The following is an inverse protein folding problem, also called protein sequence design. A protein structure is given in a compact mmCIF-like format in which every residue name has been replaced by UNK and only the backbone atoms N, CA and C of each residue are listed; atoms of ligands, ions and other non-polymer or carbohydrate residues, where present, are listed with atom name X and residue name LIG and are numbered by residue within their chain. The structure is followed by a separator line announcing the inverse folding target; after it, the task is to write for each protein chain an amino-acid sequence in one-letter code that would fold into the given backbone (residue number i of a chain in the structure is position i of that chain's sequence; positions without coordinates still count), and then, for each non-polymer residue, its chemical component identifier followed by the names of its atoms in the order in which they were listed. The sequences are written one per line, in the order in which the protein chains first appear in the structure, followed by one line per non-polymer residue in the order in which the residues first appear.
data_IF_259356374400
#
_entry.id   IF_259356374400
#
_cell.length_a   1.000
_cell.length_b   1.000
_cell.length_c   1.000
_cell.angle_alpha   90.00
_cell.angle_beta   90.00
_cell.angle_gamma   90.00
#
_symmetry.space_group_name_H-M   'P 1'
#
loop_
_entity.id
_entity.type
_entity.pdbx_description
1 polymer ?
#
# COMPACT_ATOMS: atom_id res chain seq x y z
N UNK A 1 44.42 9.90 26.39
CA UNK A 1 43.92 9.26 25.68
C UNK A 1 42.25 9.38 25.70
N UNK A 2 41.96 9.52 24.73
CA UNK A 2 40.34 9.59 24.53
C UNK A 2 39.70 8.62 24.14
N UNK A 3 38.76 8.21 24.28
CA UNK A 3 37.94 6.97 24.17
C UNK A 3 37.06 7.24 23.70
N UNK A 4 36.56 7.25 22.04
CA UNK A 4 35.09 7.29 21.18
C UNK A 4 34.61 5.70 21.55
N UNK A 5 33.12 5.66 22.05
CA UNK A 5 32.81 4.45 22.00
C UNK A 5 31.95 4.46 20.40
N UNK A 6 32.28 3.53 19.51
CA UNK A 6 31.97 2.85 18.25
C UNK A 6 30.55 2.62 18.50
N UNK A 7 29.71 2.88 18.50
CA UNK A 7 28.08 2.48 18.91
C UNK A 7 27.83 1.57 17.15
N UNK A 8 27.94 0.12 17.63
CA UNK A 8 27.59 -0.85 16.49
C UNK A 8 26.39 -0.30 16.55
N UNK A 9 25.67 -0.21 15.59
CA UNK A 9 24.28 -0.20 14.90
C UNK A 9 24.00 -1.74 14.12
N UNK A 10 23.41 -2.25 15.29
CA UNK A 10 23.02 -3.50 14.79
C UNK A 10 21.98 -3.44 13.75
N UNK A 11 22.04 -2.94 12.43
CA UNK A 11 20.94 -3.14 11.32
C UNK A 11 20.42 -4.83 11.40
N UNK A 12 19.32 -4.79 12.08
CA UNK A 12 18.27 -6.00 12.11
C UNK A 12 18.17 -5.78 10.59
N UNK A 13 18.53 -6.77 9.76
CA UNK A 13 18.11 -6.93 9.13
C UNK A 13 16.34 -8.30 8.90
N UNK A 14 15.64 -7.86 8.73
CA UNK A 14 14.52 -8.88 8.63
C UNK A 14 15.14 -10.00 8.39
N UNK A 15 15.52 -11.19 8.97
CA UNK A 15 15.31 -12.64 8.86
C UNK A 15 14.20 -13.33 8.18
N UNK A 16 13.74 -12.85 6.86
CA UNK A 16 13.22 -14.11 6.31
C UNK A 16 13.34 -15.41 4.91
N UNK A 17 14.34 -16.23 5.51
CA UNK A 17 14.50 -17.11 4.23
C UNK A 17 13.71 -18.43 4.37
N UNK A 18 12.81 -18.16 3.63
CA UNK A 18 11.90 -19.53 3.09
C UNK A 18 11.03 -19.10 2.12
N UNK A 19 11.65 -19.45 0.62
CA UNK A 19 11.07 -19.98 -0.09
C UNK A 19 9.16 -19.82 -0.21
N UNK A 20 8.58 -18.79 -1.36
CA UNK A 20 7.68 -18.45 -1.28
C UNK A 20 7.49 -18.84 -2.62
N UNK A 21 7.11 -19.90 -3.43
CA UNK A 21 7.73 -19.71 -5.21
C UNK A 21 6.32 -18.82 -5.45
N UNK A 22 5.53 -18.25 -5.24
CA UNK A 22 4.49 -17.02 -5.87
C UNK A 22 4.27 -16.11 -4.91
N UNK A 23 5.34 -14.78 -5.07
CA UNK A 23 5.28 -13.67 -4.75
C UNK A 23 4.37 -12.32 -5.47
N UNK A 24 3.14 -12.21 -4.46
CA UNK A 24 1.77 -11.25 -5.14
C UNK A 24 1.59 -10.55 -3.86
N UNK A 25 3.00 -9.81 -3.35
CA UNK A 25 2.73 -9.37 -1.97
C UNK A 25 2.41 -7.97 -1.69
N UNK A 26 1.60 -7.26 -1.41
CA UNK A 26 1.49 -5.42 -0.96
C UNK A 26 2.11 -5.73 0.77
N UNK A 27 3.12 -5.42 0.94
CA UNK A 27 3.90 -4.92 1.93
C UNK A 27 3.27 -3.74 2.57
N UNK A 28 3.07 -3.50 3.79
CA UNK A 28 2.64 -2.14 4.48
C UNK A 28 2.93 -2.06 5.91
N UNK A 29 4.03 -0.91 5.63
CA UNK A 29 4.57 -0.31 6.90
C UNK A 29 4.00 1.06 7.64
N UNK A 30 3.51 1.20 8.37
CA UNK A 30 2.71 2.71 8.74
C UNK A 30 4.28 3.18 9.59
N UNK A 31 4.00 4.62 9.73
CA UNK A 31 4.82 5.24 10.24
C UNK A 31 4.27 6.15 10.85
N UNK A 32 4.55 6.59 12.40
CA UNK A 32 3.75 7.56 13.19
C UNK A 32 4.14 8.75 13.37
N UNK A 33 2.97 9.59 13.03
CA UNK A 33 3.36 10.85 13.03
C UNK A 33 3.08 11.57 14.50
N UNK A 34 4.21 11.53 15.60
CA UNK A 34 4.24 12.45 17.04
C UNK A 34 3.09 13.06 17.29
N UNK A 35 2.12 12.37 18.25
CA UNK A 35 0.82 12.43 18.63
C UNK A 35 0.02 11.02 19.13
N UNK A 36 0.73 10.40 19.96
CA UNK A 36 -0.72 9.26 20.54
C UNK A 36 -1.08 8.23 19.54
N UNK A 37 -1.06 8.17 18.24
CA UNK A 37 -1.05 7.09 17.26
C UNK A 37 -0.88 6.12 17.55
N UNK A 38 -1.56 4.72 17.38
CA UNK A 38 -1.26 3.72 17.29
C UNK A 38 -1.98 3.16 16.05
N UNK A 39 -0.98 2.57 14.77
CA UNK A 39 -1.47 2.19 13.51
C UNK A 39 -0.98 0.84 13.19
N UNK A 40 -1.31 -0.37 12.65
CA UNK A 40 -1.26 -1.25 12.05
C UNK A 40 -1.77 -1.71 11.11
N UNK A 41 -0.90 -2.00 9.79
CA UNK A 41 -1.84 -2.77 8.59
C UNK A 41 -1.15 -4.25 8.41
N UNK A 42 -2.62 -4.72 7.73
CA UNK A 42 -2.44 -6.38 7.40
C UNK A 42 -1.30 -6.60 5.86
N UNK A 43 -0.75 -7.27 5.95
CA UNK A 43 0.50 -7.33 4.22
C UNK A 43 -1.12 -8.29 3.74
N UNK A 44 -0.95 -7.46 2.46
CA UNK A 44 -1.97 -8.35 1.31
C UNK A 44 -1.44 -9.03 0.27
N UNK A 45 -1.98 -10.40 0.09
CA UNK A 45 -1.90 -11.26 -0.40
C UNK A 45 -2.65 -11.33 -1.70
N UNK A 46 -2.13 -11.09 -2.74
CA UNK A 46 -2.79 -10.37 -4.09
C UNK A 46 -3.39 -11.60 -4.55
N UNK A 47 -2.99 -12.82 -4.51
CA UNK A 47 -3.21 -14.13 -5.12
C UNK A 47 -2.15 -14.22 -6.78
N UNK A 48 -2.46 -15.51 -7.27
CA UNK A 48 -2.04 -15.62 -8.67
C UNK A 48 -2.69 -15.24 -9.82
N UNK A 49 -2.04 -14.01 -10.49
CA UNK A 49 -3.33 -13.79 -12.12
C UNK A 49 -2.24 -14.28 -12.99
N UNK A 50 -2.29 -14.80 -13.98
CA UNK A 50 -2.48 -15.11 -15.12
C UNK A 50 -1.55 -13.81 -16.00
N UNK A 51 -0.62 -13.39 -16.83
CA UNK A 51 -0.16 -12.55 -17.77
C UNK A 51 -0.93 -12.53 -18.43
N UNK A 52 -1.98 -13.23 -19.34
CA UNK A 52 -2.97 -13.36 -20.30
C UNK A 52 -4.11 -12.44 -19.82
N UNK A 53 -4.49 -12.91 -18.61
CA UNK A 53 -5.69 -11.04 -18.47
C UNK A 53 -5.23 -10.16 -18.38
N UNK A 54 -3.68 -9.58 -18.71
CA UNK A 54 -3.89 -8.06 -18.87
C UNK A 54 -3.73 -7.79 -20.72
N UNK A 55 -3.88 -8.82 -21.42
CA UNK A 55 -3.87 -8.70 -23.00
C UNK A 55 -5.26 -8.77 -23.44
N UNK A 56 -5.51 -8.32 -24.59
CA UNK A 56 -6.79 -7.89 -25.34
C UNK A 56 -7.54 -9.03 -24.74
N UNK A 57 -8.72 -8.50 -24.70
CA UNK A 57 -9.97 -9.95 -24.37
C UNK A 57 -10.02 -10.50 -22.65
N UNK A 58 -8.97 -9.87 -21.79
CA UNK A 58 -8.58 -10.32 -20.53
C UNK A 58 -9.69 -9.19 -19.52
N UNK A 59 -10.17 -10.18 -18.44
CA UNK A 59 -10.33 -8.93 -17.42
C UNK A 59 -9.94 -7.59 -17.12
N UNK A 60 -8.53 -7.59 -17.23
CA UNK A 60 -7.83 -6.77 -16.12
C UNK A 60 -6.87 -5.51 -18.08
N UNK A 61 -7.43 -5.74 -18.93
CA UNK A 61 -6.74 -5.59 -19.90
C UNK A 61 -6.80 -3.89 -20.09
N UNK A 62 -8.05 -3.60 -19.80
CA UNK A 62 -8.52 -2.22 -20.09
C UNK A 62 -8.55 -1.42 -18.89
N UNK A 63 -8.19 -1.86 -17.98
CA UNK A 63 -8.53 -1.41 -16.09
C UNK A 63 -7.78 -0.06 -16.08
N UNK A 64 -8.12 0.75 -15.45
CA UNK A 64 -7.36 2.09 -15.15
C UNK A 64 -6.86 1.95 -13.61
N UNK A 65 -6.41 2.47 -13.24
CA UNK A 65 -5.67 3.01 -12.25
C UNK A 65 -6.01 4.07 -11.19
N UNK A 66 -7.42 4.72 -11.76
CA UNK A 66 -8.19 5.64 -11.32
C UNK A 66 -9.42 5.13 -10.41
N UNK A 67 -10.03 3.51 -11.15
CA UNK A 67 -11.25 2.95 -10.83
C UNK A 67 -11.04 1.78 -10.05
N UNK A 68 -11.57 1.26 -9.51
CA UNK A 68 -11.73 -0.40 -8.28
C UNK A 68 -12.02 -1.74 -10.08
N UNK A 69 -12.50 -0.86 -10.59
CA UNK A 69 -12.76 -2.27 -11.64
C UNK A 69 -13.90 -3.07 -11.51
N UNK A 70 -14.22 -4.20 -11.96
CA UNK A 70 -14.92 -5.43 -11.89
C UNK A 70 -14.07 -6.51 -12.23
N UNK A 71 -13.14 -6.47 -10.89
CA UNK A 71 -12.69 -7.42 -11.11
C UNK A 71 -11.96 -7.66 -9.33
N UNK A 72 -11.76 -9.08 -9.12
CA UNK A 72 -11.11 -9.32 -7.76
C UNK A 72 -10.43 -8.81 -7.05
N UNK A 73 -10.51 -8.34 -5.92
CA UNK A 73 -9.83 -7.63 -5.09
C UNK A 73 -9.39 -7.78 -3.74
N UNK A 74 -8.64 -8.15 -2.99
CA UNK A 74 -7.72 -8.38 -1.91
C UNK A 74 -8.17 -7.16 -0.78
N UNK A 75 -8.76 -7.91 0.50
CA UNK A 75 -8.75 -6.53 1.81
C UNK A 75 -7.79 -6.40 2.47
N UNK A 76 -7.32 -4.83 2.30
CA UNK A 76 -6.20 -4.13 2.92
C UNK A 76 -6.98 -3.69 4.29
N UNK A 77 -6.43 -4.56 5.61
CA UNK A 77 -7.25 -4.08 6.87
C UNK A 77 -6.33 -2.97 7.32
N UNK A 78 -6.36 -2.05 8.23
CA UNK A 78 -5.79 -0.84 8.57
C UNK A 78 -6.95 -1.24 10.06
N UNK A 79 -6.12 -0.96 11.16
CA UNK A 79 -6.14 -0.85 12.37
C UNK A 79 -5.84 0.26 13.16
N UNK A 80 -6.38 1.25 13.32
CA UNK A 80 -5.66 2.44 14.52
C UNK A 80 -6.55 2.93 15.04
N UNK A 81 -5.59 3.79 16.25
CA UNK A 81 -6.21 3.80 17.80
C UNK A 81 -5.16 5.15 17.77
N UNK A 82 -6.04 6.31 18.16
CA UNK A 82 -5.41 8.03 17.53
C UNK A 82 -6.37 8.48 18.51
N UNK A 83 -5.31 9.09 19.79
CA UNK A 83 -6.08 10.13 20.47
C UNK A 83 -6.08 11.55 20.26
N UNK A 84 -7.15 12.02 19.93
CA UNK A 84 -7.72 13.08 19.42
C UNK A 84 -7.79 14.43 20.53
N UNK A 85 -7.89 13.63 22.01
CA UNK A 85 -8.28 14.65 22.75
C UNK A 85 -9.92 14.21 22.67
N UNK A 86 -10.94 15.42 23.51
CA UNK A 86 -12.46 14.98 23.66
C UNK A 86 -13.25 15.67 22.41
N UNK A 87 -12.26 16.53 21.30
CA UNK A 87 -13.29 17.00 20.27
C UNK A 87 -12.51 16.29 19.09
N UNK A 88 -13.82 15.97 18.33
CA UNK A 88 -13.70 15.42 16.84
C UNK A 88 -12.71 15.95 15.66
N UNK A 89 -11.93 15.25 15.12
CA UNK A 89 -11.10 15.87 14.16
C UNK A 89 -10.90 14.98 12.76
N UNK A 90 -10.82 15.45 11.71
CA UNK A 90 -10.40 14.76 10.67
C UNK A 90 -9.21 14.22 10.96
N UNK A 91 -9.37 12.80 10.76
CA UNK A 91 -7.80 11.62 11.29
C UNK A 91 -7.11 11.68 9.50
N UNK A 92 -6.07 11.78 8.66
CA UNK A 92 -5.54 12.00 7.38
C UNK A 92 -4.27 10.90 7.18
N UNK A 93 -4.98 9.31 6.63
CA UNK A 93 -4.59 8.80 6.32
C UNK A 93 -3.56 8.92 4.96
N UNK A 94 -2.36 8.89 5.21
CA UNK A 94 -1.25 9.15 3.72
C UNK A 94 -0.58 8.04 3.32
N UNK A 95 -0.31 7.59 2.18
CA UNK A 95 -0.22 6.31 1.38
C UNK A 95 1.05 7.02 0.58
N UNK A 96 2.20 6.36 0.71
CA UNK A 96 3.78 6.97 -0.27
C UNK A 96 4.21 5.21 -0.78
N UNK A 97 4.70 5.10 -1.64
CA UNK A 97 5.90 3.84 -2.39
C UNK A 97 6.76 4.35 -1.85
N UNK A 98 7.60 3.20 -0.80
CA UNK A 98 8.65 3.41 -0.04
C UNK A 98 9.85 3.40 -1.39
N UNK A 99 10.08 3.14 -2.25
CA UNK A 99 11.31 3.44 -3.03
C UNK A 99 10.96 4.66 -3.92
N UNK A 100 10.40 4.28 -5.27
CA UNK A 100 10.25 5.67 -5.28
C UNK A 100 8.89 5.49 -6.82
N UNK A 101 8.10 6.67 -6.46
CA UNK A 101 6.92 6.50 -7.23
C UNK A 101 7.12 6.66 -8.66
N UNK A 102 6.00 5.87 -9.42
CA UNK A 102 5.89 6.12 -11.06
C UNK A 102 5.55 7.79 -11.13
N UNK A 103 6.42 8.69 -11.87
CA UNK A 103 5.94 9.49 -12.07
C UNK A 103 4.09 9.70 -13.12
N UNK A 104 3.21 10.60 -12.43
CA UNK A 104 1.95 10.96 -13.12
C UNK A 104 1.44 9.75 -12.61
N UNK A 105 1.52 8.54 -11.77
CA UNK A 105 0.69 7.85 -12.10
C UNK A 105 0.24 7.01 -10.58
N UNK A 106 -0.92 6.59 -10.48
CA UNK A 106 -1.61 6.48 -9.10
C UNK A 106 -1.58 4.69 -8.50
N UNK A 107 0.15 3.84 -9.28
CA UNK A 107 0.22 3.20 -9.11
C UNK A 107 1.54 2.69 -7.95
N UNK A 108 1.34 1.70 -6.82
CA UNK A 108 2.35 1.55 -6.29
C UNK A 108 3.28 0.45 -6.96
N UNK A 109 4.80 1.25 -7.14
CA UNK A 109 5.21 0.35 -8.14
C UNK A 109 5.70 -0.93 -7.48
N UNK A 110 5.93 -2.15 -8.59
CA UNK A 110 6.75 -3.80 -8.57
C UNK A 110 8.37 -3.21 -7.90
N UNK A 111 8.24 -3.16 -6.47
CA UNK A 111 9.76 -3.72 -5.88
C UNK A 111 10.22 -4.98 -5.99
N UNK A 112 9.67 -5.90 -6.41
CA UNK A 112 10.37 -7.02 -5.69
C UNK A 112 11.77 -7.64 -6.48
N UNK A 113 12.73 -8.02 -5.46
CA UNK A 113 14.22 -8.13 -5.11
C UNK A 113 14.01 -9.72 -4.54
N UNK A 114 13.22 -10.46 -4.80
CA UNK A 114 13.23 -12.26 -4.59
C UNK A 114 14.33 -12.96 -5.86
N UNK A 115 14.15 -14.16 -5.58
CA UNK A 115 14.79 -14.90 -6.15
C UNK A 115 14.31 -15.73 -7.40
N UNK A 116 13.10 -15.07 -7.97
CA UNK A 116 12.75 -14.74 -9.38
C UNK A 116 12.82 -13.61 -10.02
N UNK A 117 12.88 -14.07 -11.40
CA UNK A 117 12.13 -12.23 -12.29
C UNK A 117 11.34 -12.10 -11.28
N UNK A 118 11.38 -10.07 -11.58
CA UNK A 118 10.50 -9.43 -11.42
C UNK A 118 9.15 -9.20 -12.91
N UNK A 119 8.12 -9.57 -12.08
CA UNK A 119 7.10 -8.94 -13.38
C UNK A 119 7.27 -7.35 -13.15
N UNK A 120 7.30 -7.73 -14.97
CA UNK A 120 7.35 -6.02 -15.99
C UNK A 120 6.02 -5.65 -15.89
N UNK A 121 5.95 -4.31 -15.93
CA UNK A 121 5.02 -3.32 -16.28
C UNK A 121 3.40 -3.63 -15.42
N UNK A 122 4.00 -4.50 -14.07
CA UNK A 122 2.46 -4.39 -13.15
C UNK A 122 3.07 -3.74 -12.32
N UNK A 123 1.91 -3.13 -11.29
CA UNK A 123 1.90 -2.83 -9.65
C UNK A 123 0.91 -2.81 -9.14
N UNK A 124 0.59 -2.30 -8.09
CA UNK A 124 -0.76 -2.28 -7.20
C UNK A 124 -0.90 -1.63 -7.33
N UNK A 125 -2.66 -0.81 -7.20
CA UNK A 125 -3.45 -0.18 -6.58
C UNK A 125 -4.14 -0.12 -5.32
N UNK A 126 -4.58 0.87 -4.54
CA UNK A 126 -5.03 0.81 -3.48
C UNK A 126 -6.31 1.81 -3.10
N UNK A 127 -7.65 1.32 -3.08
CA UNK A 127 -9.16 1.74 -3.47
C UNK A 127 -9.32 2.22 -2.15
N UNK A 128 -10.15 3.24 -1.46
CA UNK A 128 -10.80 3.77 -0.65
C UNK A 128 -12.50 3.03 -1.13
N UNK A 129 -12.83 2.40 -0.10
CA UNK A 129 -14.30 1.90 -0.53
C UNK A 129 -15.28 2.85 0.51
N UNK A 130 -15.12 3.68 1.18
CA UNK A 130 -16.00 4.05 2.07
C UNK A 130 -16.99 5.27 1.36
N UNK A 131 -16.82 5.70 0.20
CA UNK A 131 -17.32 6.89 -0.51
C UNK A 131 -17.89 6.37 -1.87
N UNK A 132 -19.46 5.68 -1.51
CA UNK A 132 -20.18 5.42 -2.58
C UNK A 132 -20.46 5.93 -3.28
N UNK A 133 -20.73 6.45 -4.66
CA UNK A 133 -20.69 5.23 -5.76
C UNK A 133 -19.21 5.39 -6.02
N UNK A 134 -18.04 5.75 -5.82
CA UNK A 134 -16.78 5.93 -6.13
C UNK A 134 -15.66 5.45 -5.11
N UNK A 135 -15.50 4.31 -5.63
CA UNK A 135 -14.07 3.62 -4.75
C UNK A 135 -12.81 4.87 -5.17
N UNK A 136 -12.17 5.72 -4.63
CA UNK A 136 -10.75 6.55 -5.43
C UNK A 136 -9.63 5.75 -4.66
N UNK A 137 -9.15 6.27 -5.86
CA UNK A 137 -7.54 5.29 -5.20
C UNK A 137 -6.86 6.28 -4.17
N UNK A 138 -6.10 5.36 -3.20
CA UNK A 138 -5.58 6.23 -2.13
C UNK A 138 -4.52 7.26 -2.70
N UNK A 139 -4.20 7.13 -3.79
CA UNK A 139 -2.96 7.68 -4.29
C UNK A 139 -2.89 8.55 -5.63
N UNK A 140 -2.66 10.18 -5.38
CA UNK A 140 -2.87 10.54 -6.88
C UNK A 140 -1.58 10.59 -7.67
N UNK A 141 -1.91 11.18 -8.46
CA UNK A 141 -0.89 11.57 -9.84
C UNK A 141 0.17 12.54 -9.53
N UNK A 142 0.17 12.96 -8.58
CA UNK A 142 0.89 14.26 -8.28
C UNK A 142 1.75 13.68 -6.89
N UNK A 143 1.78 12.81 -6.60
CA UNK A 143 2.09 11.63 -5.37
C UNK A 143 1.83 12.05 -3.78
N UNK A 144 0.85 13.04 -4.39
CA UNK A 144 -0.02 13.27 -3.09
C UNK A 144 -1.19 12.11 -2.57
N UNK A 145 -1.75 11.87 -0.88
CA UNK A 145 -2.41 10.83 -0.93
C UNK A 145 -3.40 11.60 0.72
N UNK A 146 -4.22 11.28 0.38
CA UNK A 146 -5.08 11.30 2.09
C UNK A 146 -6.42 11.12 1.32
N UNK A 147 -6.61 9.99 2.50
CA UNK A 147 -7.33 8.75 2.93
C UNK A 147 -8.10 10.00 4.53
N UNK A 148 -9.38 10.51 4.43
CA UNK A 148 -9.90 11.44 5.28
C UNK A 148 -10.94 10.76 6.14
N UNK A 149 -10.87 10.52 7.53
CA UNK A 149 -11.91 9.87 8.48
C UNK A 149 -12.34 11.40 8.82
N UNK A 150 -13.36 11.62 8.51
CA UNK A 150 -14.01 12.93 9.26
C UNK A 150 -14.90 12.76 10.64
N UNK A 151 -15.09 13.87 11.28
CA UNK A 151 -15.59 13.22 12.83
C UNK A 151 -14.95 12.26 13.65
N UNK A 152 -13.82 12.03 13.81
CA UNK A 152 -13.18 10.76 14.34
C UNK A 152 -12.77 11.30 15.71
N UNK A 153 -13.51 10.45 17.01
CA UNK A 153 -13.23 11.14 18.11
C UNK A 153 -12.09 9.55 18.43
N UNK A 154 -10.97 10.42 18.57
CA UNK A 154 -10.18 9.74 19.22
C UNK A 154 -9.77 8.81 20.47
N UNK A 155 -9.59 7.50 20.63
CA UNK A 155 -9.63 6.78 22.20
C UNK A 155 -8.04 6.41 22.42
N UNK A 156 -7.69 6.56 23.09
CA UNK A 156 -6.22 5.54 23.86
C UNK A 156 -6.45 3.78 24.30
N UNK A 157 -8.24 3.52 24.19
CA UNK A 157 -8.39 2.32 24.78
C UNK A 157 -8.59 1.61 23.38
N UNK A 158 -9.35 2.04 22.37
CA UNK A 158 -10.28 1.38 21.39
C UNK A 158 -10.01 1.76 19.89
N UNK A 159 -9.52 0.52 19.41
CA UNK A 159 -8.88 1.14 17.92
C UNK A 159 -10.43 0.66 17.23
N UNK A 160 -10.11 1.93 15.92
CA UNK A 160 -10.81 1.84 14.75
C UNK A 160 -10.72 1.04 13.21
N UNK A 161 -11.40 0.45 12.52
CA UNK A 161 -10.79 -0.42 11.71
C UNK A 161 -11.25 -0.17 10.27
N UNK A 162 -10.49 0.15 9.31
CA UNK A 162 -10.78 0.42 8.03
C UNK A 162 -10.28 -0.83 6.93
N UNK A 163 -11.23 -0.85 6.26
CA UNK A 163 -10.92 -2.10 4.97
C UNK A 163 -10.39 -1.26 3.68
N UNK A 164 -9.79 -1.48 3.07
CA UNK A 164 -9.37 -1.21 1.84
C UNK A 164 -9.66 -2.38 0.85
N UNK A 165 -9.42 -1.52 -0.71
CA UNK A 165 -9.33 -2.68 -1.51
C UNK A 165 -8.15 -2.28 -2.27
N UNK A 166 -7.44 -3.51 -2.51
CA UNK A 166 -6.08 -3.78 -3.38
C UNK A 166 -6.11 -4.99 -4.58
N UNK A 167 -5.64 -3.98 -5.89
CA UNK A 167 -5.39 -5.05 -6.77
C UNK A 167 -3.94 -4.98 -7.76
N UNK A 168 -3.92 -5.95 -8.40
CA UNK A 168 -2.94 -5.74 -9.75
C UNK A 168 -3.32 -4.35 -10.35
N UNK A 169 -2.00 -4.05 -11.19
CA UNK A 169 -2.43 -2.98 -12.25
C UNK A 169 -1.47 -2.62 -13.14
N UNK A 170 -2.07 -2.66 -14.44
CA UNK A 170 -1.24 -2.10 -15.38
C UNK A 170 -0.04 -1.05 -15.37
N UNK A 171 1.24 -0.76 -15.37
CA UNK A 171 1.53 0.37 -15.36
C UNK A 171 1.59 1.30 -16.77
N UNK A 172 1.69 0.58 -17.90
CA UNK A 172 1.85 1.49 -19.36
C UNK A 172 0.66 0.09 -20.41
N UNK A 173 -0.46 0.81 -20.05
CA UNK A 173 -1.35 0.24 -20.98
C UNK A 173 -1.18 -0.19 -22.79
N UNK A 174 0.29 0.35 -23.21
CA UNK A 174 0.80 -0.14 -24.48
C UNK A 174 1.65 -1.48 -24.49
N UNK A 175 2.22 -0.93 -22.81
CA UNK A 175 3.31 -2.41 -22.85
C UNK A 175 2.73 -3.74 -22.53
N UNK A 176 3.45 -4.83 -22.83
CA UNK A 176 2.71 -6.49 -22.10
C UNK A 176 3.44 -6.66 -20.63
N UNK A 177 2.79 -7.32 -20.10
CA UNK A 177 3.06 -7.97 -19.03
C UNK A 177 3.46 -9.13 -18.40
N UNK A 178 5.51 -8.95 -18.14
CA UNK A 178 6.03 -10.18 -17.93
C UNK A 178 5.48 -10.81 -17.19
N UNK A 179 5.30 -12.33 -17.08
CA UNK A 179 5.12 -12.87 -15.54
C UNK A 179 6.41 -12.71 -14.54
N UNK A 180 6.00 -13.09 -13.39
CA UNK A 180 7.38 -12.85 -12.43
C UNK A 180 6.70 -12.70 -10.96
N UNK A 181 8.32 -12.25 -9.98
CA UNK A 181 7.19 -12.11 -8.82
C UNK A 181 6.60 -10.29 -8.99
N UNK A 182 5.86 -9.74 -7.83
CA UNK A 182 5.39 -8.58 -7.66
C UNK A 182 5.17 -8.72 -6.25
N UNK A 183 5.72 -7.35 -5.42
CA UNK A 183 6.15 -6.89 -4.05
C UNK A 183 6.21 -5.47 -4.03
N UNK A 184 4.79 -4.60 -3.38
CA UNK A 184 5.04 -3.47 -3.42
C UNK A 184 4.69 -3.10 -2.07
N UNK A 185 5.81 -2.16 -1.69
CA UNK A 185 5.54 -1.50 0.06
C UNK A 185 5.53 -0.11 -0.12
N UNK A 186 4.34 -0.10 0.60
CA UNK A 186 3.69 0.87 0.63
C UNK A 186 4.32 1.79 2.69
N UNK A 187 4.36 2.76 2.84
CA UNK A 187 4.27 3.82 3.91
C UNK A 187 3.25 4.29 4.01
N UNK A 188 1.97 3.89 5.36
CA UNK A 188 1.29 4.60 5.46
C UNK A 188 1.71 5.79 6.55
N UNK A 189 1.24 6.71 7.01
CA UNK A 189 1.51 7.81 8.11
C UNK A 189 -0.21 8.44 8.05
N UNK A 190 0.07 8.87 9.65
CA UNK A 190 -0.99 9.36 9.75
C UNK A 190 -1.10 10.93 10.27
N UNK A 191 -2.37 11.68 10.29
CA UNK A 191 -1.87 13.44 10.60
C UNK A 191 -3.67 13.69 11.17
N UNK A 192 -3.50 14.92 11.68
CA UNK A 192 -4.78 15.40 12.01
C UNK A 192 -4.66 16.19 11.36
N UNK A 193 -6.23 16.77 10.73
CA UNK A 193 -6.97 17.88 10.13
C UNK A 193 -7.42 18.77 10.73
#
# INVERSE_FOLDING_TARGET
MKFIPIALLLISTPLWAANSTNTNVLTVKAELVTGSCDITASDVDLGDLDASEFAAGGAWANLSATTKGNVPTQPLKISFRCDSGSLAKTLVLSFKPQKAQLTGNQIFPNEYTGPMTAAGNVGVVVFEGRTSPVAINVLNKDNTSAVNIVNYKGSTTTYSDITLSARFQKVDSAKTVTPGGVLSQVQISVSYK
#
